data_IF_432463333989
#
_entry.id   IF_432463333989
#
_cell.length_a   1.000
_cell.length_b   1.000
_cell.length_c   1.000
_cell.angle_alpha   90.00
_cell.angle_beta   90.00
_cell.angle_gamma   90.00
#
_symmetry.space_group_name_H-M   'P 1'
#
loop_
_entity.id
_entity.type
_entity.pdbx_description
1 polymer ?
#
# COMPACT_ATOMS: atom_id res chain seq x y z
N UNK A 1 -0.58 -3.86 4.28
CA UNK A 1 -1.13 -5.11 3.69
C UNK A 1 -0.51 -5.49 3.03
N UNK A 2 -0.22 -7.12 3.49
CA UNK A 2 0.51 -7.89 2.40
C UNK A 2 0.25 -9.14 2.39
N UNK A 3 0.47 -9.89 1.34
CA UNK A 3 0.32 -11.33 1.27
C UNK A 3 1.74 -11.31 1.11
N UNK A 4 2.60 -12.30 1.50
CA UNK A 4 3.61 -13.69 1.31
C UNK A 4 3.97 -13.86 0.32
N UNK A 5 5.50 -13.48 0.16
CA UNK A 5 5.90 -13.41 -1.85
C UNK A 5 6.19 -14.63 -2.03
N UNK A 6 4.93 -15.48 -2.31
CA UNK A 6 4.92 -17.22 -2.75
C UNK A 6 4.74 -17.28 -4.31
N UNK A 7 5.52 -18.02 -4.93
CA UNK A 7 5.10 -18.12 -6.24
C UNK A 7 3.67 -19.07 -6.44
N UNK A 8 3.51 -18.75 -7.62
CA UNK A 8 1.91 -18.72 -8.14
C UNK A 8 0.39 -18.63 -6.38
N UNK A 9 1.27 -17.56 -5.52
CA UNK A 9 0.14 -17.00 -5.06
C UNK A 9 0.25 -15.66 -5.31
N UNK A 10 1.60 -14.78 -5.26
CA UNK A 10 1.63 -13.47 -5.32
C UNK A 10 2.12 -12.98 -6.82
N UNK A 11 0.64 -11.94 -6.47
CA UNK A 11 0.94 -11.18 -8.31
C UNK A 11 0.61 -11.76 -9.56
N UNK A 12 -0.37 -12.67 -9.14
CA UNK A 12 -0.90 -13.76 -10.21
C UNK A 12 -1.43 -13.31 -11.21
N UNK A 13 -1.89 -12.03 -11.25
CA UNK A 13 -2.37 -10.97 -12.49
C UNK A 13 -1.15 -10.62 -13.41
N UNK A 14 0.01 -10.55 -13.04
CA UNK A 14 1.65 -10.63 -14.13
C UNK A 14 1.83 -11.77 -14.39
N UNK A 15 1.58 -13.15 -13.91
CA UNK A 15 2.03 -14.33 -14.50
C UNK A 15 1.80 -14.82 -16.26
N UNK A 16 1.26 -14.10 -16.82
CA UNK A 16 0.90 -13.68 -18.03
C UNK A 16 2.22 -13.57 -19.16
N UNK A 17 3.01 -12.46 -18.32
CA UNK A 17 4.39 -11.93 -18.67
C UNK A 17 5.23 -12.16 -17.81
N UNK A 18 5.00 -12.39 -16.59
CA UNK A 18 6.28 -13.84 -15.77
C UNK A 18 6.07 -15.17 -15.02
N UNK A 19 7.48 -15.44 -14.70
CA UNK A 19 7.27 -16.83 -14.55
C UNK A 19 6.70 -16.86 -12.58
N UNK A 20 5.99 -17.79 -12.42
CA UNK A 20 5.19 -17.82 -10.97
C UNK A 20 6.74 -17.18 -10.13
N UNK A 21 7.34 -17.68 -10.39
CA UNK A 21 8.65 -17.58 -9.67
C UNK A 21 9.15 -15.75 -9.66
N UNK A 22 9.67 -15.51 -10.86
CA UNK A 22 9.89 -14.09 -11.47
C UNK A 22 8.80 -13.02 -10.72
N UNK A 23 7.29 -13.56 -10.96
CA UNK A 23 5.90 -12.73 -9.72
C UNK A 23 6.57 -12.65 -8.45
N UNK A 24 6.83 -13.59 -7.87
CA UNK A 24 7.02 -13.42 -6.90
C UNK A 24 8.34 -13.15 -6.14
N UNK A 25 9.41 -12.68 -6.97
CA UNK A 25 10.33 -12.13 -6.61
C UNK A 25 10.22 -10.99 -6.35
N UNK A 26 9.05 -10.45 -7.58
CA UNK A 26 8.84 -8.92 -7.71
C UNK A 26 8.04 -8.85 -6.78
N UNK A 27 7.41 -9.36 -6.35
CA UNK A 27 6.04 -9.41 -4.96
C UNK A 27 7.38 -8.89 -3.61
N UNK A 28 8.16 -9.52 -3.81
CA UNK A 28 9.52 -9.47 -2.57
C UNK A 28 10.05 -7.99 -2.53
N UNK A 29 10.79 -7.84 -3.67
CA UNK A 29 11.20 -6.27 -3.99
C UNK A 29 10.37 -5.18 -3.92
N UNK A 30 9.34 -5.56 -4.00
CA UNK A 30 8.21 -4.45 -3.85
C UNK A 30 7.65 -3.81 -2.07
N UNK A 31 7.74 -5.29 -1.34
CA UNK A 31 7.92 -5.19 -0.20
C UNK A 31 8.96 -4.92 0.37
N UNK A 32 10.08 -5.21 -0.09
CA UNK A 32 11.87 -4.46 0.50
C UNK A 32 11.49 -2.97 0.54
N UNK A 33 11.04 -2.39 -1.07
CA UNK A 33 11.10 -1.49 -1.26
C UNK A 33 10.17 -0.37 -0.79
N UNK A 34 9.10 -0.82 -0.40
CA UNK A 34 7.59 0.22 0.24
C UNK A 34 7.80 -0.04 1.77
N UNK A 35 8.76 -1.22 2.43
CA UNK A 35 9.27 -1.25 3.70
C UNK A 35 10.42 -0.35 4.31
N UNK A 36 11.36 -0.21 3.41
CA UNK A 36 12.50 0.98 3.14
C UNK A 36 11.79 2.22 3.12
N UNK A 37 10.66 2.45 1.90
CA UNK A 37 10.17 3.65 2.04
C UNK A 37 9.65 4.27 3.32
N UNK A 38 9.03 3.34 3.94
CA UNK A 38 8.17 4.06 4.89
C UNK A 38 9.17 3.98 6.60
N UNK A 39 10.50 3.33 6.39
CA UNK A 39 11.88 3.92 7.58
C UNK A 39 12.01 4.78 6.81
N UNK A 40 12.23 5.69 5.56
CA UNK A 40 12.59 6.53 5.22
C UNK A 40 11.77 8.10 5.67
N UNK A 41 10.72 7.57 5.59
CA UNK A 41 9.67 8.59 6.06
C UNK A 41 9.50 8.76 7.46
N UNK A 42 10.43 7.60 8.24
CA UNK A 42 10.25 7.51 10.09
C UNK A 42 11.26 8.69 10.59
N UNK A 43 12.28 9.17 9.54
CA UNK A 43 12.98 10.17 9.80
C UNK A 43 12.18 11.60 9.31
N UNK A 44 11.58 11.54 8.98
CA UNK A 44 10.99 12.85 9.30
C UNK A 44 9.58 13.17 9.35
N UNK A 45 9.12 11.87 9.95
CA UNK A 45 7.92 12.01 10.96
C UNK A 45 7.46 11.01 11.90
N UNK A 46 6.83 10.77 13.16
CA UNK A 46 7.12 9.83 13.96
C UNK A 46 6.10 8.22 13.69
N UNK A 47 6.68 8.08 12.46
CA UNK A 47 6.17 6.82 11.44
C UNK A 47 7.05 5.65 12.12
N UNK A 48 5.94 4.07 12.17
CA UNK A 48 6.60 2.98 12.64
C UNK A 48 6.13 2.01 11.56
N UNK A 49 6.51 1.28 10.95
CA UNK A 49 6.21 0.33 10.08
C UNK A 49 5.91 -0.84 10.33
N UNK A 50 4.83 -1.49 10.13
CA UNK A 50 4.60 -2.79 10.31
C UNK A 50 4.00 -3.72 9.08
N UNK A 51 4.49 -4.45 8.69
CA UNK A 51 4.21 -6.17 7.89
C UNK A 51 2.45 -6.21 8.55
N UNK A 52 1.32 -5.58 8.25
CA UNK A 52 0.06 -6.65 8.61
C UNK A 52 -0.41 -7.85 7.37
N UNK A 53 -0.13 -8.82 8.01
CA UNK A 53 -0.19 -10.41 7.44
C UNK A 53 -1.14 -11.31 7.47
N UNK A 54 -1.67 -12.36 6.89
CA UNK A 54 -2.57 -13.28 6.95
C UNK A 54 -1.96 -14.59 6.09
N UNK A 55 -2.44 -15.35 6.49
CA UNK A 55 -2.90 -16.33 7.87
C UNK A 55 -1.71 -16.42 8.62
N UNK A 56 -2.58 -16.45 10.40
CA UNK A 56 -1.73 -16.77 11.31
C UNK A 56 -0.84 -18.30 10.74
N UNK A 57 0.70 -18.23 11.39
CA UNK A 57 2.22 -18.72 11.00
C UNK A 57 2.25 -18.58 9.86
N UNK A 58 1.81 -17.39 9.07
CA UNK A 58 2.81 -17.16 7.68
C UNK A 58 3.47 -16.13 8.13
N UNK A 59 4.59 -15.86 9.18
CA UNK A 59 5.99 -14.63 9.84
C UNK A 59 7.20 -14.91 9.19
N UNK A 60 7.25 -16.77 9.08
CA UNK A 60 8.84 -16.96 8.43
C UNK A 60 8.26 -16.64 6.72
N UNK A 61 7.36 -16.56 6.15
CA UNK A 61 7.28 -16.40 4.50
C UNK A 61 7.74 -15.02 4.52
N UNK A 62 8.30 -14.07 5.20
CA UNK A 62 8.80 -12.13 5.13
C UNK A 62 10.02 -12.58 5.38
N UNK A 63 10.35 -13.55 6.28
CA UNK A 63 11.98 -13.40 6.36
C UNK A 63 12.85 -12.84 5.44
N UNK A 64 13.96 -11.63 5.29
CA UNK A 64 14.41 -11.50 4.57
C UNK A 64 13.99 -10.87 3.05
N UNK A 65 12.93 -10.42 3.54
CA UNK A 65 11.55 -9.51 2.23
C UNK A 65 11.58 -8.04 2.96
N UNK A 66 11.56 -7.69 4.22
CA UNK A 66 11.50 -6.72 4.93
C UNK A 66 12.99 -5.06 5.12
N UNK A 67 12.82 -4.21 5.32
CA UNK A 67 13.60 -3.41 5.56
C UNK A 67 14.12 -3.98 7.39
N UNK A 68 14.82 -3.71 7.96
CA UNK A 68 14.99 -3.90 9.54
C UNK A 68 14.33 -3.16 10.22
N UNK A 69 13.89 -3.38 11.12
CA UNK A 69 12.85 -3.39 12.10
C UNK A 69 11.40 -2.76 11.69
N UNK A 70 11.01 -3.56 10.94
CA UNK A 70 9.75 -3.73 9.96
C UNK A 70 8.75 -4.47 10.98
N UNK A 71 7.64 -4.11 12.06
CA UNK A 71 7.22 -5.40 13.05
C UNK A 71 6.45 -5.87 12.21
N UNK A 72 5.83 -7.11 12.33
CA UNK A 72 4.60 -8.04 12.03
C UNK A 72 3.38 -7.72 12.71
N UNK A 73 2.05 -7.86 12.06
CA UNK A 73 0.99 -7.70 13.51
C UNK A 73 0.00 -8.83 12.15
N UNK A 74 -0.34 -9.70 13.04
CA UNK A 74 -1.47 -10.86 12.78
C UNK A 74 -3.25 -9.85 12.04
N UNK A 75 -3.36 -10.04 11.08
CA UNK A 75 -4.63 -9.13 10.29
C UNK A 75 -5.53 -9.77 9.51
N UNK A 76 -5.91 -11.31 10.39
CA UNK A 76 -6.66 -12.15 9.66
C UNK A 76 -8.06 -12.10 9.15
N UNK A 77 -8.53 -10.84 10.81
CA UNK A 77 -10.07 -10.67 10.78
C UNK A 77 -10.37 -11.24 11.79
N UNK A 78 -9.63 -12.43 12.54
CA UNK A 78 -10.27 -13.58 13.44
C UNK A 78 -10.76 -12.54 14.46
N UNK A 79 -11.03 -11.22 15.22
CA UNK A 79 -11.17 -10.56 16.34
C UNK A 79 -12.77 -10.32 15.83
N UNK A 80 -13.47 -10.36 17.06
CA UNK A 80 -15.14 -9.92 16.64
C UNK A 80 -15.23 -8.87 16.53
N UNK A 81 -15.35 -8.35 15.14
CA UNK A 81 -15.75 -7.41 14.37
C UNK A 81 -17.26 -7.24 13.90
N UNK A 82 -18.17 -6.27 13.95
CA UNK A 82 -19.31 -5.98 13.24
C UNK A 82 -19.77 -6.63 12.09
N UNK A 83 -21.33 -7.36 12.42
CA UNK A 83 -21.15 -8.48 11.47
C UNK A 83 -21.15 -8.08 9.94
N UNK A 84 -21.55 -6.82 9.49
CA UNK A 84 -21.64 -5.98 8.64
C UNK A 84 -19.84 -5.68 7.62
N UNK A 85 -19.27 -5.56 8.81
CA UNK A 85 -17.64 -5.75 7.99
C UNK A 85 -17.29 -6.51 7.68
N UNK A 86 -16.90 -7.25 6.37
CA UNK A 86 -16.90 -8.49 5.89
C UNK A 86 -15.15 -8.68 4.92
N UNK A 87 -14.82 -9.68 4.29
CA UNK A 87 -13.84 -9.92 3.39
C UNK A 87 -12.74 -9.54 3.79
N UNK A 88 -12.41 -8.29 2.87
CA UNK A 88 -11.31 -7.72 3.37
C UNK A 88 -10.87 -6.78 3.93
N UNK A 89 -11.95 -6.06 4.50
CA UNK A 89 -12.18 -5.60 5.36
C UNK A 89 -12.10 -5.69 6.75
N UNK A 90 -12.73 -6.77 7.19
CA UNK A 90 -12.27 -7.31 8.15
C UNK A 90 -10.58 -7.20 8.33
N UNK A 91 -10.15 -7.66 7.83
CA UNK A 91 -8.53 -7.64 7.54
C UNK A 91 -7.64 -5.99 7.88
N UNK A 92 -8.55 -5.29 7.71
CA UNK A 92 -7.63 -4.05 7.22
C UNK A 92 -8.13 -3.27 8.42
N UNK A 93 -9.42 -3.45 9.50
CA UNK A 93 -9.93 -2.77 10.38
C UNK A 93 -9.10 -3.75 11.64
N UNK A 94 -9.38 -5.16 12.09
CA UNK A 94 -7.77 -5.60 12.67
C UNK A 94 -6.45 -4.68 12.75
N UNK A 95 -5.99 -4.91 11.83
CA UNK A 95 -4.79 -4.17 11.55
C UNK A 95 -4.75 -2.66 11.88
N UNK A 96 -5.78 -1.95 11.59
CA UNK A 96 -6.08 -1.04 12.29
C UNK A 96 -6.19 -0.87 13.91
N UNK A 97 -6.90 -1.51 14.22
CA UNK A 97 -7.21 -1.92 15.90
C UNK A 97 -6.03 -2.69 16.79
N UNK A 98 -5.25 -3.40 15.81
CA UNK A 98 -3.69 -3.61 16.68
C UNK A 98 -2.72 -2.63 16.69
N UNK A 99 -2.64 -1.85 15.22
CA UNK A 99 -1.92 -0.51 15.57
C UNK A 99 -1.85 0.46 16.70
N UNK A 100 -3.54 0.34 16.50
CA UNK A 100 -3.42 1.44 17.81
C UNK A 100 -3.84 1.09 19.35
N UNK A 101 -4.08 -0.55 19.78
CA UNK A 101 -3.82 -0.92 20.58
C UNK A 101 -2.26 -0.62 20.83
N UNK A 102 -1.24 -1.07 20.41
CA UNK A 102 -0.03 -0.85 20.84
C UNK A 102 0.54 0.92 21.36
N UNK A 103 -0.96 1.71 21.30
CA UNK A 103 -0.06 3.27 22.07
C UNK A 103 -0.15 3.67 20.52
N UNK A 104 0.12 3.56 19.73
CA UNK A 104 0.11 4.23 18.55
C UNK A 104 -1.16 5.63 18.47
N UNK A 105 -1.08 6.81 17.85
CA UNK A 105 -2.28 7.62 18.20
C UNK A 105 -2.84 7.85 16.58
N UNK A 106 -2.18 7.47 15.73
CA UNK A 106 -2.67 6.97 14.63
C UNK A 106 -2.13 5.82 14.02
N UNK A 107 -3.21 5.31 13.07
CA UNK A 107 -3.22 3.85 11.72
C UNK A 107 -3.30 4.37 10.60
N UNK A 108 -2.25 3.47 9.64
CA UNK A 108 -2.68 3.66 8.46
C UNK A 108 -2.16 2.17 7.91
N UNK A 109 -3.63 1.88 7.00
CA UNK A 109 -3.09 0.96 5.93
C UNK A 109 -2.87 1.48 4.86
N UNK A 110 -1.59 0.95 4.47
CA UNK A 110 -0.76 1.14 3.13
C UNK A 110 -1.12 -0.63 1.96
N UNK A 111 -1.30 -0.23 0.84
CA UNK A 111 -0.80 -1.75 -0.18
C UNK A 111 0.77 -1.84 -0.03
N UNK A 112 0.72 -2.70 -0.56
CA UNK A 112 2.23 -3.47 -0.71
C UNK A 112 2.55 -3.30 -2.23
N UNK A 113 2.09 -2.53 -2.87
CA UNK A 113 2.23 -3.07 -4.38
C UNK A 113 2.56 -1.41 -5.10
N UNK A 114 2.79 -0.70 -4.38
CA UNK A 114 3.27 0.90 -4.81
C UNK A 114 4.46 1.01 -4.54
N UNK A 115 5.36 0.61 -5.26
CA UNK A 115 7.26 0.24 -4.50
C UNK A 115 7.65 1.89 -4.76
N UNK A 116 7.02 2.74 -6.05
CA UNK A 116 7.38 3.67 -5.91
C UNK A 116 6.87 5.26 -5.55
N UNK A 117 5.84 4.69 -4.39
CA UNK A 117 4.81 5.59 -3.81
C UNK A 117 5.40 6.77 -3.15
N UNK A 118 6.04 8.30 -3.36
CA UNK A 118 6.39 9.42 -2.94
C UNK A 118 6.77 9.19 -1.50
N UNK A 119 7.70 9.69 -0.86
CA UNK A 119 8.30 9.40 0.79
C UNK A 119 7.02 10.53 1.18
N UNK A 120 7.12 11.83 0.65
CA UNK A 120 6.46 12.97 1.63
C UNK A 120 4.98 12.70 1.24
N UNK A 121 4.64 11.66 0.78
CA UNK A 121 2.80 11.07 0.83
C UNK A 121 2.62 10.63 2.62
N UNK A 122 3.57 9.63 2.43
CA UNK A 122 3.67 9.19 4.18
C UNK A 122 4.18 10.41 5.17
N UNK A 123 4.77 11.11 4.50
CA UNK A 123 4.87 11.91 6.23
C UNK A 123 3.98 12.78 5.87
N UNK A 124 2.75 13.42 5.04
CA UNK A 124 2.12 13.78 5.11
C UNK A 124 0.53 13.11 5.52
N UNK A 125 0.64 11.92 5.14
CA UNK A 125 -0.22 11.47 6.01
C UNK A 125 -0.46 11.28 7.53
N UNK A 126 0.85 11.10 8.11
CA UNK A 126 1.49 10.94 9.43
C UNK A 126 0.95 12.59 10.24
N UNK A 127 1.31 13.53 9.20
CA UNK A 127 1.11 15.11 9.97
C UNK A 127 -0.52 15.22 9.97
N UNK A 128 -1.13 14.83 8.92
CA UNK A 128 -2.20 15.25 8.79
C UNK A 128 -3.43 14.62 9.92
N UNK A 129 -2.89 13.26 10.55
CA UNK A 129 -3.48 12.49 11.22
C UNK A 129 -3.19 12.99 12.87
N UNK A 130 -1.81 13.56 12.91
CA UNK A 130 -1.37 13.94 13.88
C UNK A 130 -1.76 15.37 14.70
N UNK A 131 -2.11 15.97 13.66
CA UNK A 131 -2.49 17.45 13.45
C UNK A 131 -3.94 17.45 14.57
N UNK A 132 -5.14 16.66 14.28
CA UNK A 132 -6.52 16.79 14.48
C UNK A 132 -6.67 15.20 14.37
N UNK A 133 -7.80 15.01 15.44
CA UNK A 133 -8.22 13.29 15.17
C UNK A 133 -9.02 12.65 14.76
N UNK A 134 -10.15 13.70 14.55
CA UNK A 134 -11.30 13.90 13.75
C UNK A 134 -11.29 13.99 12.15
N UNK A 135 -10.15 13.78 11.51
CA UNK A 135 -9.46 12.94 10.07
C UNK A 135 -9.60 11.65 10.29
N UNK A 136 -9.67 11.49 8.18
CA UNK A 136 -9.30 10.26 8.08
C UNK A 136 -8.61 10.34 6.53
N UNK A 137 -7.44 10.09 6.62
CA UNK A 137 -6.53 10.70 5.51
C UNK A 137 -6.65 9.12 4.20
N UNK A 138 -7.37 9.56 3.19
CA UNK A 138 -7.24 8.69 2.05
C UNK A 138 -6.41 8.88 0.72
N UNK A 139 -5.55 8.22 0.45
CA UNK A 139 -5.09 7.93 -0.67
C UNK A 139 -5.06 7.08 -2.03
N UNK A 140 -6.12 7.63 -2.63
CA UNK A 140 -6.73 7.28 -3.62
C UNK A 140 -6.46 6.31 -4.96
N UNK A 141 -6.39 5.61 -4.98
CA UNK A 141 -5.86 4.72 -6.06
C UNK A 141 -6.12 4.60 -7.91
N UNK A 142 -5.58 4.44 -8.95
CA UNK A 142 -5.73 4.74 -10.09
C UNK A 142 -7.22 3.81 -10.35
N UNK A 143 -6.91 2.92 -9.73
CA UNK A 143 -7.92 1.50 -9.64
C UNK A 143 -9.41 2.14 -9.03
N UNK A 144 -9.74 2.80 -8.41
CA UNK A 144 -10.71 3.31 -7.68
C UNK A 144 -10.82 2.27 -6.01
N UNK A 145 -9.85 2.32 -5.82
CA UNK A 145 -9.33 1.77 -4.42
C UNK A 145 -8.74 3.23 -3.82
N UNK A 146 -7.69 2.17 -2.63
CA UNK A 146 -6.67 3.64 -2.17
C UNK A 146 -5.34 2.63 -2.23
N UNK A 147 -4.54 3.69 -2.04
CA UNK A 147 -3.33 2.84 -1.48
C UNK A 147 -2.87 3.16 -0.65
N UNK A 148 -3.51 4.41 0.43
CA UNK A 148 -3.29 4.79 2.18
C UNK A 148 -4.78 4.93 2.25
N UNK A 149 -5.11 4.35 3.87
CA UNK A 149 -6.16 4.89 4.21
C UNK A 149 -6.06 4.56 6.22
N UNK A 150 -5.81 6.06 6.44
CA UNK A 150 -5.24 6.36 8.14
C UNK A 150 -6.50 6.85 8.85
N UNK A 151 -6.64 6.64 9.71
CA UNK A 151 -7.67 7.32 11.53
C UNK A 151 -6.77 7.12 12.59
N UNK A 152 -7.73 7.66 13.56
CA UNK A 152 -7.03 7.93 14.91
C UNK A 152 -7.92 7.15 15.56
N UNK A 153 -9.04 6.47 15.32
CA UNK A 153 -9.94 5.35 16.23
C UNK A 153 -10.57 4.24 14.87
N UNK A 154 -10.93 3.19 15.53
CA UNK A 154 -10.98 2.12 14.85
C UNK A 154 -12.30 2.36 14.06
N UNK A 155 -13.24 2.73 12.95
CA UNK A 155 -14.12 3.60 12.67
C UNK A 155 -14.88 2.45 11.74
N UNK A 156 -15.21 0.90 12.89
CA UNK A 156 -15.62 -0.48 11.95
C UNK A 156 -16.71 0.32 10.71
N UNK A 157 -17.49 1.95 10.58
CA UNK A 157 -18.30 2.31 9.43
C UNK A 157 -18.09 2.23 8.56
N UNK A 158 -16.43 2.48 8.39
CA UNK A 158 -15.50 3.04 6.91
C UNK A 158 -15.31 1.46 5.88
N UNK A 159 -15.61 0.40 6.84
CA UNK A 159 -14.90 -1.14 6.45
C UNK A 159 -16.72 -1.93 5.88
N UNK A 160 -17.72 -1.46 6.54
CA UNK A 160 -18.89 -1.89 6.64
C UNK A 160 -19.65 -1.88 5.00
N UNK A 161 -20.41 -3.32 4.68
CA UNK A 161 -20.89 -3.21 3.40
C UNK A 161 -19.89 -2.80 1.83
N UNK A 162 -18.70 -2.98 2.05
CA UNK A 162 -17.77 -2.87 0.83
C UNK A 162 -17.33 -3.50 0.04
N UNK A 163 -18.13 -3.44 -1.34
CA UNK A 163 -17.59 -4.00 -2.83
C UNK A 163 -16.52 -4.19 -2.75
N UNK A 164 -15.10 -5.04 -2.24
CA UNK A 164 -13.84 -5.14 -2.30
C UNK A 164 -13.23 -5.28 -3.68
N UNK A 165 -12.26 -5.25 -4.11
CA UNK A 165 -11.76 -5.31 -5.69
C UNK A 165 -12.80 -4.62 -6.53
N UNK A 166 -13.90 -3.34 -6.41
CA UNK A 166 -14.47 -2.55 -7.45
C UNK A 166 -13.65 -1.04 -7.06
N UNK A 167 -14.22 -0.38 -8.50
CA UNK A 167 -13.72 0.91 -8.59
C UNK A 167 -14.01 1.51 -7.72
N UNK A 168 -15.30 1.16 -6.95
CA UNK A 168 -16.43 1.87 -5.89
C UNK A 168 -15.66 2.59 -4.53
N UNK A 169 -14.73 1.38 -4.50
CA UNK A 169 -14.04 0.88 -2.88
C UNK A 169 -13.88 2.46 -1.78
N UNK A 170 -13.19 3.61 -2.63
CA UNK A 170 -12.77 4.74 -1.88
C UNK A 170 -13.77 5.61 -1.82
N UNK A 171 -14.53 5.82 -3.10
CA UNK A 171 -15.89 6.42 -2.99
C UNK A 171 -17.37 5.96 -1.72
N UNK A 172 -17.07 4.78 -1.60
CA UNK A 172 -18.13 4.48 -0.56
C UNK A 172 -17.34 4.15 0.95
N UNK A 173 -16.11 4.33 1.05
CA UNK A 173 -15.12 5.00 2.44
C UNK A 173 -15.08 6.32 2.35
N UNK A 174 -15.26 7.13 1.56
CA UNK A 174 -15.69 8.80 1.16
C UNK A 174 -16.84 9.07 2.10
N UNK A 175 -18.04 8.23 1.45
CA UNK A 175 -19.35 8.63 1.93
C UNK A 175 -19.84 8.22 3.26
N UNK A 176 -19.02 7.07 3.75
CA UNK A 176 -19.32 6.69 5.35
C UNK A 176 -18.50 7.24 6.07
N UNK A 177 -17.06 7.71 5.29
CA UNK A 177 -16.97 8.93 6.27
C UNK A 177 -17.56 10.19 6.84
N UNK A 178 -18.09 10.46 5.93
CA UNK A 178 -18.98 11.54 5.83
C UNK A 178 -20.05 11.51 6.68
N UNK A 179 -20.77 10.58 6.59
CA UNK A 179 -22.23 10.11 7.68
C UNK A 179 -21.69 9.93 8.84
N UNK A 180 -19.91 9.79 9.16
CA UNK A 180 -19.46 9.36 10.55
C UNK A 180 -19.11 11.17 11.05
N UNK A 181 -19.55 12.20 10.16
CA UNK A 181 -19.21 13.57 10.69
C UNK A 181 -17.55 13.80 10.50
N UNK A 182 -16.44 12.69 9.69
CA UNK A 182 -14.73 12.62 9.90
C UNK A 182 -15.02 13.51 8.61
N UNK A 183 -13.70 14.49 8.97
CA UNK A 183 -13.38 15.40 7.48
C UNK A 183 -12.61 14.51 6.83
N UNK A 184 -12.47 14.33 5.75
CA UNK A 184 -11.88 13.59 4.38
C UNK A 184 -10.81 14.20 3.97
N UNK A 185 -9.53 14.17 4.25
CA UNK A 185 -8.09 14.91 3.57
C UNK A 185 -7.37 13.85 3.00
N UNK A 186 -7.76 14.16 1.29
CA UNK A 186 -7.62 13.18 0.78
C UNK A 186 -5.86 13.73 -0.05
N UNK A 187 -5.05 12.63 -0.53
CA UNK A 187 -3.67 12.78 -1.20
C UNK A 187 -3.89 12.66 -2.42
N UNK A 188 -2.76 13.07 -2.93
CA UNK A 188 -2.36 12.83 -4.43
C UNK A 188 -2.94 11.36 -4.85
N UNK A 189 -3.27 11.27 -5.68
CA UNK A 189 -3.47 9.30 -6.27
C UNK A 189 -2.40 9.10 -7.01
N UNK A 190 -2.50 8.08 -6.56
CA UNK A 190 -1.42 6.98 -6.90
C UNK A 190 -1.42 5.47 -7.88
N UNK A 191 -0.99 5.16 -8.14
CA UNK A 191 -0.95 3.35 -8.59
C UNK A 191 -0.17 2.59 -8.15
N UNK A 192 -0.57 1.65 -7.90
CA UNK A 192 -0.53 0.21 -7.97
C UNK A 192 -0.27 -1.16 -8.97
N UNK A 193 0.99 -1.56 -8.74
CA UNK A 193 1.42 -2.30 -9.76
C UNK A 193 0.77 -4.04 -9.80
N UNK A 194 -0.54 -3.94 -10.37
CA UNK A 194 -1.26 -5.29 -10.18
C UNK A 194 -1.66 -6.05 -11.62
N UNK A 195 -1.28 -5.27 -12.43
CA UNK A 195 -1.56 -5.60 -14.03
C UNK A 195 -0.39 -5.27 -15.01
N UNK A 196 -0.44 -5.43 -16.25
CA UNK A 196 0.66 -5.20 -17.23
C UNK A 196 0.74 -4.15 -17.85
N UNK A 197 -0.32 -3.19 -17.31
CA UNK A 197 -0.75 -1.49 -17.56
C UNK A 197 0.42 -0.99 -16.70
N UNK A 198 0.49 -1.21 -15.28
CA UNK A 198 0.83 -0.91 -14.29
C UNK A 198 2.32 -1.12 -14.64
N UNK A 199 2.57 -2.41 -14.53
CA UNK A 199 4.01 -2.52 -15.04
C UNK A 199 4.39 -2.09 -16.30
N UNK A 200 3.95 -1.68 -17.03
CA UNK A 200 4.72 -0.91 -18.07
C UNK A 200 4.71 0.52 -17.58
N UNK A 201 3.44 0.77 -16.91
CA UNK A 201 3.92 2.23 -16.35
C UNK A 201 5.06 2.54 -15.32
N UNK A 202 5.59 1.41 -14.51
CA UNK A 202 6.71 1.17 -13.66
C UNK A 202 7.99 1.24 -14.45
N UNK A 203 7.53 0.56 -15.48
CA UNK A 203 9.48 0.48 -16.39
C UNK A 203 9.71 1.85 -16.74
N UNK A 204 8.37 2.73 -17.12
CA UNK A 204 8.63 4.10 -18.18
C UNK A 204 8.88 5.03 -16.63
N UNK A 205 8.41 4.86 -16.15
CA UNK A 205 9.02 6.19 -15.02
C UNK A 205 10.41 5.68 -14.11
N UNK A 206 10.80 4.11 -14.31
CA UNK A 206 12.17 3.65 -13.38
C UNK A 206 13.39 4.40 -14.74
N UNK A 207 12.73 4.12 -15.53
CA UNK A 207 13.74 4.58 -17.31
C UNK A 207 13.48 6.13 -17.32
N UNK A 208 12.88 6.60 -16.92
CA UNK A 208 12.85 8.83 -17.24
C UNK A 208 13.24 9.22 -15.80
N UNK A 209 14.38 10.13 -15.99
CA UNK A 209 13.98 11.33 -14.88
C UNK A 209 13.53 11.74 -14.52
N UNK A 210 13.07 12.26 -12.66
CA UNK A 210 11.98 12.56 -12.46
C UNK A 210 11.81 14.22 -12.53
N UNK A 211 10.65 13.70 -13.77
CA UNK A 211 10.11 15.74 -14.10
C UNK A 211 8.92 15.56 -13.67
N UNK A 212 8.81 15.17 -12.49
CA UNK A 212 7.03 15.80 -11.87
C UNK A 212 6.84 17.18 -11.15
N UNK A 213 6.46 17.87 -12.07
CA UNK A 213 5.29 19.12 -10.75
C UNK A 213 4.57 19.22 -10.23
N UNK A 214 4.06 17.87 -9.56
CA UNK A 214 2.90 17.33 -8.56
C UNK A 214 3.60 17.37 -7.36
N UNK A 215 2.83 18.21 -6.66
CA UNK A 215 3.25 19.05 -5.19
C UNK A 215 2.19 18.19 -3.95
N UNK A 216 2.86 17.86 -2.75
CA UNK A 216 1.79 17.58 -1.91
C UNK A 216 0.93 19.13 -1.42
N UNK A 217 -0.30 19.29 -0.68
CA UNK A 217 -1.25 19.82 0.21
C UNK A 217 0.00 20.75 0.91
N UNK A 218 0.93 20.16 1.52
CA UNK A 218 1.76 20.99 2.29
C UNK A 218 3.12 22.13 1.68
N UNK A 219 2.90 21.49 0.05
CA UNK A 219 3.93 22.37 -0.99
C UNK A 219 5.06 21.21 -0.90
N UNK A 220 4.98 20.14 -0.59
CA UNK A 220 6.32 19.72 -0.78
C UNK A 220 6.35 18.34 -2.56
N UNK A 221 7.31 18.65 -3.24
CA UNK A 221 7.40 18.02 -4.25
C UNK A 221 7.16 16.59 -3.95
N UNK A 222 6.32 16.31 -5.01
CA UNK A 222 6.34 14.80 -5.17
C UNK A 222 7.31 14.04 -6.46
N UNK A 223 8.37 13.37 -5.55
CA UNK A 223 9.35 12.87 -6.26
C UNK A 223 9.02 11.10 -5.56
N UNK A 224 9.16 10.28 -6.93
CA UNK A 224 8.97 8.96 -7.01
C UNK A 224 10.10 8.68 -5.87
N UNK A 225 9.40 7.37 -5.46
CA UNK A 225 10.91 6.89 -4.30
C UNK A 225 11.34 5.75 -5.47
N UNK A 226 12.81 5.91 -5.17
CA UNK A 226 13.94 5.38 -5.88
C UNK A 226 13.46 3.55 -6.84
N UNK A 227 13.09 3.02 -5.60
CA UNK A 227 12.77 1.68 -5.11
C UNK A 227 14.02 0.75 -5.59
N UNK A 228 14.86 0.52 -5.46
CA UNK A 228 15.80 0.24 -5.53
C UNK A 228 16.15 -1.15 -5.88
N UNK A 229 15.49 -2.13 -4.56
CA UNK A 229 15.10 -3.29 -5.19
C UNK A 229 14.36 -3.48 -6.28
N UNK A 230 13.55 -2.81 -6.62
CA UNK A 230 12.53 -3.25 -7.63
C UNK A 230 13.42 -3.15 -8.93
N UNK A 231 13.92 -2.15 -8.81
CA UNK A 231 14.92 -1.48 -10.19
C UNK A 231 15.96 -2.96 -10.42
N UNK A 232 16.69 -3.23 -9.21
CA UNK A 232 17.19 -4.48 -9.48
C UNK A 232 17.30 -6.20 -9.94
N UNK A 233 15.34 -5.99 -9.15
CA UNK A 233 14.78 -7.36 -9.73
C UNK A 233 14.28 -7.36 -11.24
N UNK A 234 14.05 -6.14 -12.14
CA UNK A 234 13.37 -5.67 -12.99
C UNK A 234 14.80 -6.06 -13.73
N UNK A 235 16.11 -5.53 -13.63
CA UNK A 235 17.51 -5.91 -14.60
C UNK A 235 17.59 -7.45 -14.58
N UNK A 236 17.29 -7.88 -13.19
CA UNK A 236 17.97 -9.47 -13.11
C UNK A 236 16.99 -10.49 -13.78
N UNK A 237 15.32 -9.82 -14.07
CA UNK A 237 14.33 -10.79 -14.61
C UNK A 237 14.91 -10.63 -16.33
N UNK A 238 15.22 -9.49 -16.25
CA UNK A 238 15.52 -8.91 -18.16
C UNK A 238 14.37 -8.28 -18.63
N UNK A 239 13.40 -7.63 -17.54
CA UNK A 239 11.97 -6.97 -17.89
C UNK A 239 12.39 -5.45 -18.76
N UNK A 240 12.05 -5.64 -20.16
CA UNK A 240 12.32 -4.35 -20.89
C UNK A 240 11.34 -3.83 -21.18
N UNK A 241 10.54 -2.75 -20.92
CA UNK A 241 9.15 -2.52 -21.94
C UNK A 241 9.16 -2.85 -23.56
N UNK A 242 10.38 -2.91 -24.14
CA UNK A 242 11.14 -3.65 -25.71
C UNK A 242 9.90 -5.08 -25.73
N UNK A 243 10.46 -6.23 -24.96
CA UNK A 243 9.85 -7.25 -24.46
C UNK A 243 8.33 -7.44 -24.39
N UNK A 244 7.95 -6.10 -23.66
CA UNK A 244 6.67 -6.57 -23.41
C UNK A 244 5.61 -6.10 -24.02
N UNK A 245 6.17 -5.18 -25.47
CA UNK A 245 5.63 -4.90 -26.81
C UNK A 245 5.37 -6.01 -27.67
N UNK A 246 6.16 -7.05 -27.48
CA UNK A 246 6.43 -7.73 -28.31
C UNK A 246 5.67 -8.97 -27.93
N UNK A 247 4.70 -9.37 -26.83
CA UNK A 247 4.14 -10.77 -26.50
C UNK A 247 2.98 -9.91 -26.85
N UNK A 248 2.51 -8.86 -27.00
CA UNK A 248 1.27 -8.94 -27.59
C UNK A 248 0.94 -8.75 -29.01
N UNK A 249 1.55 -9.42 -29.56
CA UNK A 249 1.06 -10.01 -30.71
C UNK A 249 1.06 -11.50 -31.08
#
# INVERSE_FOLDING_TARGET
>A
MAKAPIPGRAKTRLTPLLTPEEAAAMSAAFLRDVTENVQRASREAPIRGCIAYAPAGAEALFNGHLAAGTGLVLADGSPLLPPRVQGFGRCLLHAIQAMLETGARAACVLNSDSPTLPTALLVEAANVLLERPDRVVLGPADDGGYYLLGMTAPHAHLFEDIAWSTDTVAEATRTRARALGLEVVELPPWYDVDDRAALLRLLAEMSAPSSGAAMTSSGAALTPYAAPVTAACIARIGLHRASLSLAAQ
#
